data_IF_512437278580
#
_entry.id   IF_512437278580
#
_cell.length_a   1.000
_cell.length_b   1.000
_cell.length_c   1.000
_cell.angle_alpha   90.00
_cell.angle_beta   90.00
_cell.angle_gamma   90.00
#
_symmetry.space_group_name_H-M   'P 1'
#
loop_
_entity.id
_entity.type
_entity.pdbx_description
1 polymer ?
#
# COMPACT_ATOMS: atom_id res chain seq x y z
N UNK A 1 -6.11 24.72 -17.42
CA UNK A 1 -7.34 23.45 -17.35
C UNK A 1 -7.76 23.53 -15.82
N UNK A 2 -8.79 23.73 -15.31
CA UNK A 2 -9.53 23.25 -14.30
C UNK A 2 -9.67 21.57 -13.69
N UNK A 3 -9.06 21.06 -13.05
CA UNK A 3 -9.36 19.90 -12.67
C UNK A 3 -10.99 19.70 -12.58
N UNK A 4 -11.74 18.52 -12.87
CA UNK A 4 -13.21 18.14 -11.96
C UNK A 4 -13.28 17.85 -10.88
N UNK A 5 -13.90 17.88 -10.15
CA UNK A 5 -14.14 17.65 -8.77
C UNK A 5 -14.39 16.31 -8.80
N UNK A 6 -13.14 15.73 -7.43
CA UNK A 6 -13.08 13.95 -7.14
C UNK A 6 -14.68 13.37 -6.15
N UNK A 7 -14.96 12.57 -7.06
CA UNK A 7 -16.59 12.19 -6.01
C UNK A 7 -16.01 11.55 -4.74
N UNK A 8 -16.90 11.70 -3.92
CA UNK A 8 -16.32 11.39 -2.37
C UNK A 8 -16.01 9.82 -2.32
N UNK A 9 -16.11 9.12 -3.35
CA UNK A 9 -16.08 7.83 -2.92
C UNK A 9 -14.71 7.10 -3.08
N UNK A 10 -13.83 8.17 -3.27
CA UNK A 10 -12.14 7.88 -3.16
C UNK A 10 -11.48 8.84 -2.40
N UNK A 11 -11.93 8.91 -1.03
CA UNK A 11 -11.52 9.38 0.26
C UNK A 11 -10.45 8.29 0.85
N UNK A 12 -9.39 8.68 0.88
CA UNK A 12 -8.64 7.67 1.83
C UNK A 12 -7.94 6.26 2.22
N UNK A 13 -7.57 5.80 1.08
CA UNK A 13 -6.22 4.84 1.14
C UNK A 13 -4.98 5.22 0.40
N UNK A 14 -4.18 6.22 1.75
CA UNK A 14 -2.72 6.03 1.88
C UNK A 14 -2.52 6.09 3.06
N UNK A 15 -1.59 5.48 3.40
CA UNK A 15 -0.61 5.52 4.43
C UNK A 15 0.53 5.02 3.85
N UNK A 16 1.67 5.88 3.99
CA UNK A 16 3.51 6.09 3.22
C UNK A 16 3.79 4.75 3.95
N UNK A 17 3.88 4.23 2.77
CA UNK A 17 5.64 3.33 2.67
C UNK A 17 6.72 3.91 2.24
N UNK A 18 7.11 4.50 2.98
CA UNK A 18 8.51 5.18 2.43
C UNK A 18 9.44 5.53 0.89
N UNK A 19 8.30 6.31 0.26
CA UNK A 19 8.89 6.86 -1.05
C UNK A 19 9.89 7.73 -1.07
N UNK A 20 10.36 7.89 -0.12
CA UNK A 20 11.48 8.71 -0.71
C UNK A 20 12.63 8.64 -1.98
N UNK A 21 12.28 8.61 -2.81
CA UNK A 21 12.92 9.00 -4.07
C UNK A 21 14.18 9.73 -3.79
N UNK A 22 15.81 8.75 -3.41
CA UNK A 22 16.66 9.26 -3.70
C UNK A 22 16.80 10.61 -4.81
N UNK A 23 17.70 11.62 -4.17
CA UNK A 23 17.68 12.05 -4.66
C UNK A 23 18.83 12.04 -5.82
N UNK A 24 18.99 12.52 -7.05
CA UNK A 24 20.27 11.82 -8.21
C UNK A 24 20.03 10.13 -9.01
N UNK A 25 19.16 9.32 -8.28
CA UNK A 25 18.92 8.68 -9.26
C UNK A 25 18.13 8.85 -10.74
N UNK A 26 18.73 7.70 -11.59
CA UNK A 26 18.59 8.40 -12.91
C UNK A 26 17.13 7.75 -13.52
N UNK A 27 16.48 8.24 -13.97
CA UNK A 27 14.98 8.16 -14.69
C UNK A 27 15.26 6.90 -15.27
N UNK A 28 16.00 5.96 -15.57
CA UNK A 28 15.95 5.03 -16.93
C UNK A 28 16.21 3.53 -15.97
N UNK A 29 16.37 2.93 -14.96
CA UNK A 29 16.58 2.21 -14.64
C UNK A 29 15.54 1.34 -13.58
N UNK A 30 14.19 1.52 -14.65
CA UNK A 30 13.29 0.26 -13.99
C UNK A 30 12.48 -0.02 -15.18
N UNK A 31 12.73 -0.98 -15.89
CA UNK A 31 11.45 -1.94 -16.91
C UNK A 31 10.41 -2.20 -16.08
N UNK A 32 9.65 -1.89 -15.63
CA UNK A 32 8.61 -2.46 -14.67
C UNK A 32 7.43 -1.41 -14.29
N UNK A 33 6.35 -2.30 -14.16
CA UNK A 33 4.66 -2.09 -13.79
C UNK A 33 5.02 -1.77 -12.11
N UNK A 34 5.73 -1.10 -11.28
CA UNK A 34 5.96 -1.03 -9.95
C UNK A 34 3.98 -1.15 -9.23
N UNK A 35 3.68 -1.70 -8.36
CA UNK A 35 2.85 -1.49 -7.81
C UNK A 35 2.96 -1.36 -5.88
N UNK A 36 2.13 -0.72 -5.25
CA UNK A 36 2.65 -0.65 -4.07
C UNK A 36 1.09 -1.18 -3.78
N UNK A 37 1.44 -2.22 -2.29
CA UNK A 37 0.74 -2.82 -1.89
C UNK A 37 0.83 -2.62 -0.34
N UNK A 38 -0.45 -2.57 0.34
CA UNK A 38 -0.50 -2.07 2.04
C UNK A 38 -1.43 -2.45 2.20
N UNK A 39 -1.97 -2.66 4.16
CA UNK A 39 -2.74 -2.90 4.77
C UNK A 39 -3.28 -1.78 5.27
N UNK A 40 -4.51 -1.46 6.01
CA UNK A 40 -5.02 -0.71 6.30
C UNK A 40 -5.27 -1.34 7.84
N UNK A 41 -4.81 -0.47 9.12
CA UNK A 41 -4.44 -0.54 10.70
C UNK A 41 -5.96 0.10 10.97
N UNK A 42 -6.24 1.34 10.79
CA UNK A 42 -7.17 2.23 11.19
C UNK A 42 -8.39 2.42 10.20
N UNK A 43 -9.51 2.45 10.55
CA UNK A 43 -10.25 3.26 9.52
C UNK A 43 -11.06 4.61 10.37
N UNK A 44 -9.89 6.06 9.94
CA UNK A 44 -9.87 7.29 10.06
C UNK A 44 -11.10 8.16 10.36
N UNK A 45 -12.12 7.47 9.64
CA UNK A 45 -13.68 7.92 10.39
C UNK A 45 -14.29 7.97 11.41
N UNK A 46 -13.22 6.98 12.08
CA UNK A 46 -14.20 6.54 13.11
C UNK A 46 -13.10 6.97 14.58
N UNK A 47 -11.80 7.39 14.54
CA UNK A 47 -10.82 7.66 15.46
C UNK A 47 -9.51 7.64 14.62
N UNK A 48 -8.56 8.51 15.55
CA UNK A 48 -7.44 8.71 15.18
C UNK A 48 -6.72 7.53 15.52
N UNK A 49 -6.60 6.94 16.34
CA UNK A 49 -5.56 5.70 17.27
C UNK A 49 -6.04 4.23 16.83
N UNK A 50 -5.14 4.02 16.70
CA UNK A 50 -5.23 2.16 16.24
C UNK A 50 -5.76 1.54 17.52
N UNK A 51 -6.77 0.91 17.30
CA UNK A 51 -6.94 0.00 18.84
C UNK A 51 -7.45 -1.57 18.82
N UNK A 52 -6.39 -1.96 18.24
CA UNK A 52 -6.51 -3.30 17.43
C UNK A 52 -5.38 -3.92 18.95
N UNK A 53 -5.87 -5.31 19.50
CA UNK A 53 -4.52 -6.08 19.95
C UNK A 53 -3.23 -6.35 18.93
N UNK A 54 -2.21 -6.94 20.15
CA UNK A 54 -0.78 -6.97 19.10
C UNK A 54 -0.81 -8.41 18.71
N UNK A 55 -1.62 -9.17 18.68
CA UNK A 55 -1.20 -10.17 17.53
C UNK A 55 -2.45 -10.16 16.16
N UNK A 56 -3.30 -8.95 16.30
CA UNK A 56 -4.08 -8.94 15.20
C UNK A 56 -3.34 -8.06 14.59
N UNK A 57 -2.51 -6.85 15.35
CA UNK A 57 -1.61 -6.14 14.48
C UNK A 57 -0.56 -7.21 13.59
N UNK A 58 0.10 -7.55 14.18
CA UNK A 58 1.20 -8.98 13.32
C UNK A 58 0.42 -9.39 12.21
N UNK A 59 -0.87 -9.65 12.65
CA UNK A 59 -1.34 -10.22 11.65
C UNK A 59 -1.75 -9.68 9.96
N UNK A 60 -1.94 -8.26 10.60
CA UNK A 60 -2.67 -7.45 9.63
C UNK A 60 -1.36 -7.09 8.45
N UNK A 61 -0.23 -6.99 9.13
CA UNK A 61 1.22 -6.34 8.73
C UNK A 61 1.76 -8.36 7.78
N UNK A 62 1.39 -9.25 8.16
CA UNK A 62 1.92 -10.34 7.01
C UNK A 62 1.38 -10.14 5.82
N UNK A 63 -0.49 -10.02 5.87
CA UNK A 63 -1.26 -10.07 4.77
C UNK A 63 -0.40 -9.79 3.48
N UNK A 64 0.18 -8.29 3.30
CA UNK A 64 0.54 -8.20 2.06
C UNK A 64 1.87 -9.14 1.51
N UNK A 65 2.65 -8.93 2.34
CA UNK A 65 3.52 -10.50 1.79
C UNK A 65 3.18 -11.78 1.93
N UNK A 66 1.72 -12.14 2.18
CA UNK A 66 1.35 -13.74 1.49
C UNK A 66 0.82 -13.16 0.38
N UNK A 67 0.18 -11.72 0.13
CA UNK A 67 -0.49 -11.50 -1.09
C UNK A 67 0.41 -11.46 -2.51
N UNK A 68 1.46 -10.68 -1.77
CA UNK A 68 2.98 -10.74 -2.84
C UNK A 68 2.84 -11.83 -3.18
N UNK A 69 3.64 -12.84 -2.35
CA UNK A 69 4.16 -14.49 -2.26
C UNK A 69 3.13 -15.15 -2.93
N UNK A 70 1.77 -15.34 -2.97
CA UNK A 70 0.92 -16.23 -3.78
C UNK A 70 0.85 -15.57 -4.96
N UNK A 71 0.83 -14.60 -5.55
CA UNK A 71 1.19 -14.14 -7.04
C UNK A 71 2.39 -14.32 -7.60
N UNK A 72 3.53 -14.29 -6.92
CA UNK A 72 4.74 -14.24 -7.24
C UNK A 72 4.73 -15.93 -7.78
N UNK A 73 4.39 -16.86 -6.83
CA UNK A 73 3.91 -18.03 -6.87
C UNK A 73 3.05 -18.64 -8.18
N UNK A 74 1.61 -18.00 -8.29
CA UNK A 74 1.07 -17.99 -9.32
C UNK A 74 1.63 -17.85 -10.89
N UNK A 75 2.25 -16.65 -10.43
CA UNK A 75 2.89 -16.58 -11.35
C UNK A 75 4.42 -17.44 -12.15
N UNK A 76 5.45 -17.92 -11.65
CA UNK A 76 5.84 -18.69 -11.48
C UNK A 76 5.74 -20.10 -12.03
N UNK A 77 4.61 -21.09 -11.41
CA UNK A 77 3.60 -22.05 -11.64
C UNK A 77 4.09 -22.97 -10.12
N UNK A 78 4.93 -22.54 -9.37
CA UNK A 78 5.22 -23.22 -8.27
C UNK A 78 3.59 -23.37 -7.05
#
# INVERSE_FOLDING_TARGET
>A
MRRPPLHPSRQALEMEVTGKRLRGAPRKAMEGHPAIVCVTLLNRMKGDQVKIEHDQYIEFEERPFRLVTALIRKQLGC
#
